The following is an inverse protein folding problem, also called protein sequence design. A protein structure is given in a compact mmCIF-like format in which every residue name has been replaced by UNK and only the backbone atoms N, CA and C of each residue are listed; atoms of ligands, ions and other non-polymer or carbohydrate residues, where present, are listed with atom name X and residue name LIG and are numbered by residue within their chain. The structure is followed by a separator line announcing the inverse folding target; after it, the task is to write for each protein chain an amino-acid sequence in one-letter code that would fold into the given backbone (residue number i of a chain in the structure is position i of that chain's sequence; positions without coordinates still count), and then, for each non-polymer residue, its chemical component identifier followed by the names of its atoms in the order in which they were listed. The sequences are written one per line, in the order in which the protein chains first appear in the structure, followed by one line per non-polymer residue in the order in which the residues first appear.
data_IF_297955718446
#
_entry.id   IF_297955718446
#
_cell.length_a   1.000
_cell.length_b   1.000
_cell.length_c   1.000
_cell.angle_alpha   90.00
_cell.angle_beta   90.00
_cell.angle_gamma   90.00
#
_symmetry.space_group_name_H-M   'P 1'
#
loop_
_entity.id
_entity.type
_entity.pdbx_description
1 polymer ?
#
# COMPACT_ATOMS: atom_id res chain seq x y z
N UNK A 1 3.80 -5.72 -53.55
CA UNK A 1 2.45 -5.53 -52.87
C UNK A 1 3.15 -5.28 -51.78
N UNK A 2 3.30 -4.30 -51.12
CA UNK A 2 3.66 -4.45 -49.50
C UNK A 2 2.77 -4.94 -48.85
N UNK A 3 3.22 -5.86 -47.76
CA UNK A 3 2.14 -6.99 -46.83
C UNK A 3 2.05 -5.57 -45.96
N UNK A 4 0.69 -5.16 -45.73
CA UNK A 4 0.26 -4.78 -44.68
C UNK A 4 0.35 -5.06 -43.04
N UNK A 5 1.42 -4.77 -42.31
CA UNK A 5 1.55 -6.03 -41.16
C UNK A 5 0.25 -5.04 -40.27
N UNK A 6 -0.90 -5.57 -39.97
CA UNK A 6 -2.16 -5.07 -38.96
C UNK A 6 -1.58 -5.03 -38.02
N UNK A 7 -0.49 -5.90 -37.56
CA UNK A 7 -0.69 -5.87 -35.89
C UNK A 7 0.54 -4.78 -35.30
N UNK A 8 0.71 -3.52 -36.25
CA UNK A 8 1.47 -2.32 -35.91
C UNK A 8 0.64 -1.65 -35.78
N UNK A 9 -0.82 -1.42 -36.23
CA UNK A 9 -1.81 -0.79 -35.60
C UNK A 9 -2.87 -0.92 -34.70
N UNK A 10 -2.70 -1.92 -33.92
CA UNK A 10 -3.50 -1.96 -32.89
C UNK A 10 -3.08 -2.22 -31.21
N UNK A 11 -3.73 -1.86 -30.30
CA UNK A 11 -2.74 -2.12 -29.38
C UNK A 11 -3.01 -4.13 -29.35
N UNK A 12 -1.83 -4.48 -28.62
CA UNK A 12 -1.58 -5.86 -28.13
C UNK A 12 -1.50 -5.92 -26.79
N UNK A 13 -2.73 -6.54 -26.31
CA UNK A 13 -2.83 -7.38 -24.75
C UNK A 13 -1.42 -8.72 -24.53
N UNK A 14 -0.30 -8.00 -23.72
CA UNK A 14 0.09 -9.27 -22.87
C UNK A 14 0.11 -9.87 -21.85
N UNK A 15 -0.94 -9.48 -20.97
CA UNK A 15 -1.15 -9.78 -19.93
C UNK A 15 -0.79 -8.98 -18.39
N UNK A 16 -0.53 -10.28 -17.53
CA UNK A 16 0.20 -9.42 -16.51
C UNK A 16 1.71 -8.90 -16.99
N UNK A 17 2.04 -7.86 -16.39
CA UNK A 17 3.58 -7.45 -16.59
C UNK A 17 4.40 -8.02 -15.81
N UNK A 18 5.75 -8.79 -16.23
CA UNK A 18 6.88 -9.61 -15.77
C UNK A 18 7.87 -8.73 -16.11
N UNK A 19 8.84 -8.76 -15.20
CA UNK A 19 10.28 -8.42 -15.46
C UNK A 19 11.42 -8.76 -15.66
N UNK A 20 11.79 -8.08 -17.22
CA UNK A 20 13.01 -8.76 -17.71
C UNK A 20 12.29 -8.90 -19.37
N UNK A 21 11.35 -8.86 -19.43
CA UNK A 21 10.17 -8.91 -20.75
C UNK A 21 10.24 -7.92 -21.61
N UNK A 22 10.78 -8.02 -23.14
CA UNK A 22 10.94 -6.50 -23.95
C UNK A 22 9.08 -6.70 -23.97
N UNK A 23 8.84 -5.52 -24.01
CA UNK A 23 8.08 -4.85 -24.34
C UNK A 23 8.51 -3.53 -25.84
N UNK A 24 7.14 -3.65 -26.71
CA UNK A 24 7.28 -3.05 -27.72
C UNK A 24 5.93 -1.94 -27.97
N UNK A 25 6.06 -0.27 -28.21
CA UNK A 25 4.69 0.44 -28.65
C UNK A 25 3.46 -0.32 -28.33
N UNK A 26 2.60 -0.05 -27.56
CA UNK A 26 1.45 -0.29 -27.80
C UNK A 26 0.79 -1.51 -26.92
N UNK A 27 1.79 -1.80 -26.56
CA UNK A 27 2.06 -3.10 -26.03
C UNK A 27 1.30 -2.94 -24.29
N UNK A 28 -0.31 -3.68 -24.25
CA UNK A 28 -0.70 -3.20 -22.99
C UNK A 28 -0.95 -4.45 -21.79
N UNK A 29 -0.27 -3.90 -20.24
CA UNK A 29 0.14 -5.08 -19.53
C UNK A 29 -1.04 -4.74 -18.18
N UNK A 30 -1.23 -5.74 -17.54
CA UNK A 30 -1.83 -5.13 -16.51
C UNK A 30 -0.76 -5.72 -15.14
N UNK A 31 -0.56 -4.29 -14.41
CA UNK A 31 0.16 -4.28 -13.13
C UNK A 31 -0.47 -4.04 -12.15
N UNK A 32 -0.77 -5.02 -10.57
CA UNK A 32 -1.38 -5.14 -10.00
C UNK A 32 -3.12 -4.78 -10.57
N UNK A 33 -3.99 -3.78 -10.13
CA UNK A 33 -5.37 -3.60 -10.28
C UNK A 33 -5.28 -2.70 -11.43
N UNK A 34 -4.50 -2.13 -11.98
CA UNK A 34 -4.24 -1.38 -13.23
C UNK A 34 -3.74 -1.36 -14.47
N UNK A 35 -4.36 -1.30 -15.39
CA UNK A 35 -3.90 -1.20 -16.95
C UNK A 35 -3.05 -0.26 -17.41
N UNK A 36 -1.60 -0.38 -18.03
CA UNK A 36 -1.12 0.12 -18.69
C UNK A 36 -0.25 -0.38 -20.05
N UNK A 37 0.06 0.72 -21.04
CA UNK A 37 0.16 0.82 -22.52
C UNK A 37 2.02 0.82 -22.47
N UNK A 38 2.20 0.17 -22.87
CA UNK A 38 4.11 0.86 -23.45
C UNK A 38 4.18 1.87 -24.66
N UNK A 39 4.62 3.11 -24.16
CA UNK A 39 4.75 3.78 -25.06
C UNK A 39 6.18 4.12 -25.92
N UNK A 40 7.34 3.37 -25.34
CA UNK A 40 8.47 2.75 -26.12
C UNK A 40 8.70 1.65 -26.09
N UNK A 41 9.61 1.40 -26.95
CA UNK A 41 10.45 -0.24 -26.86
C UNK A 41 11.58 -0.03 -25.81
N UNK A 42 11.39 -1.28 -25.21
CA UNK A 42 12.43 -1.28 -23.49
C UNK A 42 12.31 -2.97 -23.18
N UNK A 43 13.06 -3.17 -22.57
CA UNK A 43 13.67 -4.12 -21.51
C UNK A 43 12.65 -4.28 -20.25
N UNK A 44 11.74 -4.81 -19.57
CA UNK A 44 11.22 -4.28 -18.31
C UNK A 44 12.08 -4.26 -17.44
N UNK A 45 12.42 -3.60 -16.13
CA UNK A 45 13.28 -3.65 -15.46
C UNK A 45 12.44 -4.73 -13.97
N UNK A 46 13.39 -4.18 -12.73
CA UNK A 46 13.21 -6.37 -11.98
C UNK A 46 11.71 -5.01 -11.27
N UNK A 47 11.46 -3.40 -10.46
CA UNK A 47 11.13 -2.86 -10.94
C UNK A 47 10.31 -1.88 -11.56
N UNK A 48 8.92 -2.41 -11.34
CA UNK A 48 8.07 -1.78 -12.33
C UNK A 48 8.30 -0.18 -12.25
N UNK A 49 8.01 0.22 -11.30
CA UNK A 49 8.22 2.02 -10.75
C UNK A 49 9.76 2.76 -11.60
N UNK A 50 10.55 1.95 -11.52
CA UNK A 50 11.70 2.37 -12.37
C UNK A 50 11.38 2.69 -14.11
N UNK A 51 10.90 1.76 -14.40
CA UNK A 51 10.34 2.31 -15.73
C UNK A 51 9.08 3.07 -16.16
N UNK A 52 8.05 3.23 -15.07
CA UNK A 52 6.99 4.36 -14.99
C UNK A 52 7.45 5.23 -14.92
N UNK A 53 8.01 5.88 -13.71
CA UNK A 53 8.63 7.13 -13.37
C UNK A 53 9.99 7.32 -13.73
N UNK A 54 9.96 6.94 -14.82
CA UNK A 54 11.55 7.26 -15.64
C UNK A 54 10.93 8.69 -16.39
N UNK A 55 12.40 9.85 -16.35
CA UNK A 55 12.60 10.76 -16.60
C UNK A 55 11.64 10.84 -18.34
N UNK A 56 11.87 9.29 -19.14
CA UNK A 56 11.03 9.15 -20.25
C UNK A 56 10.41 8.14 -19.75
N UNK A 57 9.51 8.14 -19.59
CA UNK A 57 8.26 6.92 -19.20
C UNK A 57 8.21 5.67 -19.72
N UNK A 58 8.44 4.50 -19.61
CA UNK A 58 7.65 3.87 -20.34
C UNK A 58 6.85 3.40 -20.14
N UNK A 59 6.00 3.33 -19.62
CA UNK A 59 4.63 2.99 -19.11
C UNK A 59 3.37 4.23 -19.05
N UNK A 60 2.12 4.24 -19.74
CA UNK A 60 1.16 5.21 -19.78
C UNK A 60 -0.22 4.22 -19.00
N UNK A 61 -0.78 5.23 -17.86
CA UNK A 61 -2.16 4.62 -16.75
C UNK A 61 -3.10 4.84 -18.37
N UNK A 62 -4.17 3.33 -18.72
CA UNK A 62 -5.28 3.25 -19.59
C UNK A 62 -6.53 3.44 -18.98
N UNK A 63 -5.63 2.65 -17.55
CA UNK A 63 -7.14 2.25 -16.62
C UNK A 63 -7.03 2.22 -15.24
N UNK A 64 -7.61 3.29 -14.38
CA UNK A 64 -7.14 2.84 -13.08
C UNK A 64 -8.35 2.03 -12.22
N UNK A 65 -7.92 1.28 -11.05
CA UNK A 65 -8.24 -0.01 -10.13
C UNK A 65 -7.30 -0.08 -9.14
N UNK A 66 -8.52 -1.08 -8.25
CA UNK A 66 -8.45 -1.19 -6.74
C UNK A 66 -8.58 -2.74 -7.05
N UNK A 67 -7.66 -2.84 -5.89
CA UNK A 67 -7.51 -4.20 -5.89
C UNK A 67 -7.57 -4.87 -3.97
N UNK A 68 -8.32 -6.01 -3.45
CA UNK A 68 -8.28 -6.09 -2.03
C UNK A 68 -7.03 -7.46 -1.85
N UNK A 69 -6.15 -6.92 -1.04
CA UNK A 69 -4.67 -8.10 -0.84
C UNK A 69 -5.44 -8.52 0.31
N UNK A 70 -6.36 -8.20 1.41
CA UNK A 70 -6.72 -8.64 3.03
C UNK A 70 -5.91 -8.12 3.35
N UNK A 71 -5.41 -8.78 5.17
CA UNK A 71 -5.22 -8.32 6.10
C UNK A 71 -3.52 -8.17 5.60
N UNK A 72 -2.70 -6.63 6.14
CA UNK A 72 -1.46 -6.73 5.52
C UNK A 72 -0.38 -7.42 6.31
N UNK A 73 0.19 -7.65 5.61
CA UNK A 73 1.41 -8.78 5.47
C UNK A 73 2.70 -8.16 5.69
N UNK A 74 3.77 -8.72 6.25
CA UNK A 74 5.21 -8.26 6.49
C UNK A 74 6.07 -8.98 5.28
N UNK A 75 7.01 -7.99 4.97
CA UNK A 75 8.00 -8.34 3.71
C UNK A 75 7.13 -8.69 2.54
N UNK A 76 5.86 -8.17 2.44
CA UNK A 76 5.03 -8.17 1.06
C UNK A 76 5.09 -6.96 0.20
N UNK A 77 5.60 -7.27 -1.05
CA UNK A 77 5.27 -6.10 -1.90
C UNK A 77 3.94 -5.44 -2.36
N UNK A 78 3.91 -4.33 -1.81
CA UNK A 78 2.37 -3.34 -2.13
C UNK A 78 2.62 -2.53 -3.69
N UNK A 79 1.66 -3.02 -4.32
CA UNK A 79 1.59 -2.04 -5.74
C UNK A 79 0.41 -0.93 -5.48
N UNK A 80 1.08 0.30 -6.07
CA UNK A 80 -0.40 1.04 -6.01
C UNK A 80 -2.03 1.09 -5.93
N UNK A 81 -2.41 1.51 -5.59
CA UNK A 81 -3.99 0.55 -5.54
C UNK A 81 -4.46 -0.13 -4.94
N UNK A 82 -3.18 -1.38 -4.37
CA UNK A 82 -3.65 -2.12 -3.68
C UNK A 82 -4.16 -1.60 -2.01
N UNK A 83 -5.03 -2.61 -2.00
CA UNK A 83 -6.11 -2.21 -0.34
C UNK A 83 -6.12 -3.42 0.62
N UNK A 84 -5.57 -2.52 1.86
CA UNK A 84 -4.80 -3.86 2.84
C UNK A 84 -5.59 -3.48 4.49
N UNK A 85 -6.15 -4.11 4.84
CA UNK A 85 -6.38 -4.16 6.49
C UNK A 85 -5.10 -3.92 7.35
N UNK A 86 -5.08 -2.68 8.19
CA UNK A 86 -4.77 -2.70 9.40
C UNK A 86 -4.95 -1.96 10.37
N UNK A 87 -4.93 -3.34 11.67
CA UNK A 87 -5.94 -2.76 12.61
C UNK A 87 -7.57 -3.18 12.15
N UNK A 88 -7.52 -1.63 12.81
CA UNK A 88 -8.92 -1.70 12.46
C UNK A 88 -9.66 -0.67 11.09
N UNK A 89 -8.24 0.01 10.89
CA UNK A 89 -8.84 0.68 9.54
C UNK A 89 -8.38 -0.11 8.37
N UNK A 90 -8.68 0.64 7.06
CA UNK A 90 -8.28 -0.37 5.96
C UNK A 90 -7.84 1.08 5.05
N UNK A 91 -6.50 0.45 4.31
CA UNK A 91 -5.41 1.52 3.81
C UNK A 91 -5.16 0.92 2.38
N UNK A 92 -5.31 2.10 1.29
CA UNK A 92 -4.58 1.77 -0.17
C UNK A 92 -3.37 2.92 -0.23
N UNK A 93 -2.99 1.78 -0.98
CA UNK A 93 -1.26 1.72 -1.40
C UNK A 93 -1.19 2.98 -2.21
N UNK A 94 -0.40 3.95 -2.34
CA UNK A 94 -0.39 5.18 -3.04
C UNK A 94 1.08 5.20 -3.41
N UNK A 95 2.15 4.87 -2.82
CA UNK A 95 3.28 4.55 -3.58
C UNK A 95 3.90 2.73 -3.38
N UNK A 96 4.18 2.24 -4.69
CA UNK A 96 4.78 1.24 -4.43
C UNK A 96 6.28 1.00 -3.57
N UNK A 97 5.82 -0.60 -2.69
CA UNK A 97 6.96 -0.89 -1.50
C UNK A 97 6.57 -1.81 -1.31
N UNK A 98 7.50 -1.83 -0.93
CA UNK A 98 8.37 -3.50 0.33
C UNK A 98 7.84 -2.74 1.62
N UNK A 99 6.81 -3.38 2.27
CA UNK A 99 6.49 -3.21 4.00
C UNK A 99 7.43 -3.83 4.68
N UNK A 100 7.25 -3.08 5.94
CA UNK A 100 8.10 -3.41 7.08
C UNK A 100 8.30 -5.07 7.21
N UNK A 101 9.42 -5.78 7.65
CA UNK A 101 9.70 -6.91 7.89
C UNK A 101 9.08 -7.75 9.18
N UNK A 102 9.11 -6.70 10.74
CA UNK A 102 7.89 -6.83 11.50
C UNK A 102 7.11 -6.42 11.73
N UNK A 103 6.13 -7.47 12.20
CA UNK A 103 4.60 -7.20 12.59
C UNK A 103 4.99 -5.90 13.96
N UNK A 104 5.87 -5.87 14.35
CA UNK A 104 5.92 -4.81 15.86
C UNK A 104 5.74 -3.56 14.90
N UNK A 105 6.34 -2.87 13.95
CA UNK A 105 6.10 -2.40 13.10
C UNK A 105 5.34 -1.43 12.11
N UNK A 106 4.42 -2.88 11.90
CA UNK A 106 3.71 -2.49 10.66
C UNK A 106 3.62 -1.66 9.79
N UNK A 107 3.03 0.07 9.76
CA UNK A 107 3.14 1.17 9.20
C UNK A 107 3.97 1.90 9.13
N UNK A 108 4.48 2.07 10.69
CA UNK A 108 5.32 2.90 10.88
C UNK A 108 6.37 2.96 10.12
N UNK A 109 6.71 4.21 10.10
CA UNK A 109 8.33 4.91 8.81
C UNK A 109 7.21 4.67 7.06
N UNK A 110 6.32 3.74 7.20
CA UNK A 110 5.82 3.50 5.87
C UNK A 110 4.50 4.78 5.16
N UNK A 111 3.85 5.34 6.67
CA UNK A 111 2.67 6.56 6.86
C UNK A 111 2.61 6.63 5.64
N UNK A 112 3.21 7.66 4.54
CA UNK A 112 3.15 8.39 4.24
C UNK A 112 3.04 7.66 2.38
N UNK A 113 3.32 6.35 2.11
CA UNK A 113 2.86 5.50 1.33
C UNK A 113 1.49 5.07 1.15
N UNK A 114 0.62 5.27 2.45
CA UNK A 114 -0.51 4.65 2.48
C UNK A 114 -1.44 5.88 2.53
N UNK A 115 -2.94 5.72 2.08
CA UNK A 115 -4.03 6.41 2.67
C UNK A 115 -5.51 5.57 3.07
N UNK A 116 -6.23 6.46 4.09
CA UNK A 116 -7.19 5.73 4.50
C UNK A 116 -8.02 5.36 3.33
N UNK A 117 -8.55 4.76 3.35
CA UNK A 117 -9.48 3.29 2.35
C UNK A 117 -10.84 3.68 2.88
N UNK A 118 -10.68 3.27 4.36
CA UNK A 118 -12.48 3.21 5.06
C UNK A 118 -11.54 3.16 6.57
N UNK A 119 -12.25 3.94 7.76
CA UNK A 119 -12.27 4.14 8.71
C UNK A 119 -12.65 3.11 9.84
N UNK A 120 -13.03 2.33 10.86
CA UNK A 120 -13.46 1.36 11.27
C UNK A 120 -12.90 1.67 12.98
N UNK A 121 -13.31 0.62 13.73
CA UNK A 121 -13.13 0.69 15.06
C UNK A 121 -12.99 -0.83 15.13
N UNK A 122 -12.01 -0.85 16.13
CA UNK A 122 -11.66 -2.12 16.96
C UNK A 122 -11.59 -2.28 18.43
N UNK A 123 -12.62 -2.94 18.98
CA UNK A 123 -12.53 -2.83 20.44
C UNK A 123 -11.20 -3.69 20.75
N UNK A 124 -10.20 -3.52 21.65
CA UNK A 124 -9.26 -3.83 22.53
C UNK A 124 -9.28 -3.94 24.05
N UNK A 125 -8.52 -4.77 24.65
CA UNK A 125 -8.76 -5.31 25.91
C UNK A 125 -8.00 -3.97 26.72
N UNK A 126 -7.53 -3.96 27.81
CA UNK A 126 -6.72 -3.68 28.75
C UNK A 126 -5.41 -2.77 27.85
N UNK A 127 -5.11 -1.46 27.96
CA UNK A 127 -3.74 -1.24 27.58
C UNK A 127 -2.75 -2.23 27.96
N UNK A 128 -1.66 -2.06 26.93
CA UNK A 128 0.18 -3.17 27.46
C UNK A 128 0.77 -2.20 26.81
N UNK A 129 2.11 -2.45 27.43
CA UNK A 129 3.36 -2.07 27.08
C UNK A 129 4.10 -2.41 26.22
N UNK A 130 4.65 -1.55 25.28
CA UNK A 130 5.38 -2.35 24.37
C UNK A 130 5.17 -2.42 23.31
N UNK A 131 3.54 -2.74 22.57
CA UNK A 131 2.78 -2.67 21.86
C UNK A 131 1.78 -1.98 20.97
N UNK A 132 2.25 -2.55 19.20
CA UNK A 132 2.00 -1.70 18.61
C UNK A 132 0.23 -1.08 18.24
N UNK A 133 0.21 0.20 18.77
CA UNK A 133 -0.98 0.19 18.43
C UNK A 133 -1.88 0.88 17.33
N UNK A 134 -2.65 0.64 16.54
CA UNK A 134 -2.78 1.09 14.89
C UNK A 134 -3.98 2.47 14.95
N UNK A 135 -4.63 2.66 14.20
CA UNK A 135 -5.26 3.90 14.42
C UNK A 135 -6.58 3.30 14.10
N UNK A 136 -7.82 3.64 15.35
CA UNK A 136 -9.15 3.39 15.45
C UNK A 136 -9.09 2.11 16.70
N UNK A 137 -7.52 1.62 16.85
CA UNK A 137 -7.97 0.68 17.72
C UNK A 137 -8.34 1.24 19.51
N UNK A 138 -9.31 0.79 20.25
CA UNK A 138 -9.43 1.35 21.52
C UNK A 138 -9.48 0.63 22.92
N UNK A 139 -9.00 1.13 23.55
CA UNK A 139 -8.02 0.12 24.63
C UNK A 139 -9.06 1.05 26.18
N UNK A 140 -8.71 0.07 26.86
CA UNK A 140 -9.41 0.51 28.62
C UNK A 140 -7.74 0.88 29.39
N UNK A 141 -7.61 2.32 30.12
CA UNK A 141 -6.63 2.44 30.84
C UNK A 141 -7.29 3.44 32.12
N UNK A 142 -6.77 2.82 33.04
CA UNK A 142 -7.00 3.54 34.68
C UNK A 142 -8.83 4.27 34.62
N UNK A 143 -9.54 2.90 34.49
CA UNK A 143 -10.91 3.03 34.20
C UNK A 143 -11.88 3.92 33.15
N UNK A 144 -11.33 4.31 32.02
CA UNK A 144 -11.38 4.93 31.02
C UNK A 144 -11.05 4.40 30.14
N UNK A 145 -11.50 5.09 28.69
CA UNK A 145 -11.84 3.92 27.11
C UNK A 145 -11.07 5.13 26.60
N UNK A 146 -9.80 4.65 25.54
CA UNK A 146 -9.11 5.72 24.98
C UNK A 146 -8.65 4.90 23.09
N UNK A 147 -9.38 6.00 22.11
CA UNK A 147 -8.75 5.58 21.13
C UNK A 147 -7.22 5.79 20.43
N UNK A 148 -6.48 4.80 19.42
CA UNK A 148 -5.64 5.56 18.79
C UNK A 148 -5.92 6.18 17.74
N UNK A 149 -5.45 7.43 18.08
CA UNK A 149 -5.71 8.23 16.72
C UNK A 149 -4.38 8.75 15.80
N UNK A 150 -3.62 7.84 16.53
CA UNK A 150 -2.18 7.76 15.31
C UNK A 150 -1.62 6.70 15.76
N UNK A 151 -0.97 6.09 14.99
CA UNK A 151 -0.43 4.37 15.04
C UNK A 151 0.90 4.81 15.91
N UNK A 152 1.48 4.11 16.32
CA UNK A 152 2.75 4.45 17.34
C UNK A 152 2.87 2.90 18.17
N UNK A 153 3.81 3.11 18.47
CA UNK A 153 4.12 1.96 19.99
C UNK A 153 3.67 2.30 21.10
N UNK A 154 3.17 1.44 22.20
CA UNK A 154 3.23 2.08 23.05
C UNK A 154 4.49 2.05 24.19
N UNK A 155 4.61 3.13 25.09
CA UNK A 155 5.98 3.14 26.02
C UNK A 155 6.15 2.15 27.22
N UNK A 156 7.16 2.09 28.34
CA UNK A 156 6.59 1.18 28.87
C UNK A 156 5.35 1.38 30.52
N UNK A 157 5.56 -0.04 31.24
CA UNK A 157 4.59 0.55 32.19
C UNK A 157 4.54 1.73 33.16
N UNK A 158 6.08 2.56 33.00
CA UNK A 158 6.25 3.35 34.03
C UNK A 158 6.34 4.51 33.45
N UNK A 159 5.97 5.03 32.13
CA UNK A 159 5.40 5.77 31.31
C UNK A 159 3.98 6.09 31.28
N UNK A 160 3.00 4.67 31.38
CA UNK A 160 2.07 4.77 30.42
C UNK A 160 1.27 5.52 29.53
N UNK A 161 0.35 5.77 29.56
CA UNK A 161 -0.46 6.30 27.94
C UNK A 161 0.13 7.69 28.28
N UNK A 162 0.27 8.46 29.14
CA UNK A 162 0.73 9.71 29.27
C UNK A 162 1.85 9.98 28.45
N UNK A 163 2.65 9.36 27.96
CA UNK A 163 4.15 9.37 27.51
C UNK A 163 3.60 9.59 25.32
N UNK A 164 2.34 9.27 25.75
CA UNK A 164 1.85 9.28 23.86
C UNK A 164 0.50 9.79 24.31
N UNK A 165 0.35 10.81 25.41
CA UNK A 165 -1.42 11.11 25.36
C UNK A 165 -2.13 11.73 24.33
N UNK A 166 -1.01 12.75 23.41
CA UNK A 166 -1.41 13.37 21.62
C UNK A 166 -1.61 11.87 20.93
N UNK A 167 -1.70 11.01 21.01
CA UNK A 167 -1.73 9.56 20.03
C UNK A 167 -2.94 9.24 20.35
N UNK A 168 -3.84 9.45 21.41
CA UNK A 168 -4.85 8.70 22.33
C UNK A 168 -6.45 10.12 21.94
N UNK A 169 -7.21 9.78 21.86
CA UNK A 169 -8.50 10.54 21.95
C UNK A 169 -9.06 9.52 23.55
N UNK A 170 -9.78 10.40 24.38
CA UNK A 170 -10.20 9.72 25.43
C UNK A 170 -11.69 10.00 25.08
N UNK A 171 -12.78 8.06 25.75
CA UNK A 171 -13.78 8.58 25.36
C UNK A 171 -14.62 8.97 26.45
N UNK A 172 -15.69 9.70 27.25
CA UNK A 172 -16.35 10.43 28.44
C UNK A 172 -17.05 9.20 28.86
#
# INVERSE_FOLDING_TARGET
MADFKIDRIRFRWRGDWVAGTSYIKDDIVRYGAKIFVSIEMHTADANFYNDLDNIVPRWSQMMDGQSWTGNWKTSNFYKVGEVAKVGAAVYKCIEGHLSNASEANGLLGDESKWVYFARGEKWTSLWQPNTLYNVGETIVYGGSVWKCITSHTSSTTAAGIEYHQANWVQYH
#
